data_IF_162451922273
#
_entry.id   IF_162451922273
#
_cell.length_a   1.000
_cell.length_b   1.000
_cell.length_c   1.000
_cell.angle_alpha   90.00
_cell.angle_beta   90.00
_cell.angle_gamma   90.00
#
_symmetry.space_group_name_H-M   'P 1'
#
loop_
_entity.id
_entity.type
_entity.pdbx_description
1 polymer ?
#
# COMPACT_ATOMS: atom_id res chain seq x y z
N UNK A 1 -2.39 7.76 13.55
CA UNK A 1 -1.92 6.96 12.44
C UNK A 1 -1.55 5.59 11.94
N UNK A 2 -2.62 4.89 10.93
CA UNK A 2 -2.57 3.12 10.62
C UNK A 2 -2.75 3.17 9.81
N UNK A 3 -2.62 1.60 9.66
CA UNK A 3 -3.19 1.17 7.70
C UNK A 3 -4.43 1.86 7.75
N UNK A 4 -4.76 1.92 6.54
CA UNK A 4 -6.11 2.89 5.79
C UNK A 4 -5.89 4.18 6.24
N UNK A 5 -5.46 4.86 7.03
CA UNK A 5 -5.26 6.57 7.28
C UNK A 5 -4.84 6.53 5.61
N UNK A 6 -5.77 7.95 5.47
CA UNK A 6 -5.77 8.54 3.89
C UNK A 6 -4.22 9.61 4.20
N UNK A 7 -3.27 9.10 2.81
CA UNK A 7 -2.22 9.94 2.57
C UNK A 7 -3.02 11.01 1.51
N UNK A 8 -2.21 12.12 1.73
CA UNK A 8 -2.33 12.79 0.40
C UNK A 8 -1.01 13.34 0.40
N UNK A 9 -0.45 13.33 -0.98
CA UNK A 9 0.79 13.62 -1.97
C UNK A 9 0.69 14.48 -2.73
N UNK A 10 0.85 16.19 -3.00
CA UNK A 10 1.03 17.32 -3.78
C UNK A 10 -0.74 16.68 -4.02
N UNK A 11 -1.63 16.60 -3.75
CA UNK A 11 -3.04 16.81 -3.57
C UNK A 11 -3.88 15.32 -4.16
N UNK A 12 -2.78 14.60 -4.74
CA UNK A 12 -3.47 12.96 -4.67
C UNK A 12 -3.85 12.50 -3.47
N UNK A 13 -4.99 11.75 -3.23
CA UNK A 13 -5.36 10.91 -2.56
C UNK A 13 -4.99 9.46 -2.60
N UNK A 14 -4.51 8.87 -1.52
CA UNK A 14 -4.15 7.32 -1.38
C UNK A 14 -4.96 6.90 0.10
N UNK A 15 -4.33 5.59 0.28
CA UNK A 15 -4.88 4.93 1.51
C UNK A 15 -3.33 4.42 2.04
N UNK A 16 -3.23 4.09 3.34
CA UNK A 16 -2.08 4.15 3.88
C UNK A 16 -2.03 2.28 3.72
N UNK A 17 -0.96 1.49 3.76
CA UNK A 17 -0.44 -0.11 3.77
C UNK A 17 -0.16 -0.18 5.00
N UNK A 18 0.95 -0.84 5.43
CA UNK A 18 1.49 -1.46 6.48
C UNK A 18 2.45 -0.59 6.87
N UNK A 19 3.07 -0.88 8.50
CA UNK A 19 4.07 0.59 9.14
C UNK A 19 5.41 -0.38 9.08
N UNK A 20 6.50 0.35 9.17
CA UNK A 20 7.64 -0.35 8.51
C UNK A 20 8.62 0.34 9.41
N UNK A 21 10.13 -0.22 10.38
CA UNK A 21 10.80 0.27 11.26
C UNK A 21 11.71 -0.05 10.36
N UNK A 22 12.97 0.81 10.65
CA UNK A 22 14.44 0.25 10.54
C UNK A 22 15.25 0.59 11.99
N UNK A 23 16.49 0.23 11.45
CA UNK A 23 17.61 -0.08 12.57
C UNK A 23 17.85 1.13 13.39
N UNK A 24 17.63 2.54 12.95
CA UNK A 24 18.05 4.00 13.32
C UNK A 24 16.31 4.20 13.93
N UNK A 25 15.58 3.49 14.11
CA UNK A 25 13.99 3.84 15.16
C UNK A 25 13.30 4.60 14.15
N UNK A 26 13.30 4.80 13.28
CA UNK A 26 12.70 5.15 12.13
C UNK A 26 11.27 4.99 12.38
N UNK A 27 10.00 5.41 11.70
CA UNK A 27 8.99 5.27 11.77
C UNK A 27 8.35 5.10 10.51
N UNK A 28 7.94 4.13 9.43
CA UNK A 28 7.63 4.65 8.02
C UNK A 28 6.21 4.10 8.32
N UNK A 29 5.55 5.14 7.26
CA UNK A 29 3.80 4.30 6.78
C UNK A 29 4.09 4.32 5.37
N UNK A 30 3.69 2.84 5.00
CA UNK A 30 3.77 2.81 3.44
C UNK A 30 2.39 3.38 2.68
N UNK A 31 2.73 3.27 1.17
CA UNK A 31 1.74 4.11 0.49
C UNK A 31 2.00 3.22 -0.95
N UNK A 32 1.08 3.41 -1.86
CA UNK A 32 1.50 2.76 -3.30
C UNK A 32 2.64 4.24 -3.98
N UNK A 33 3.50 3.68 -4.74
CA UNK A 33 4.36 4.71 -4.96
C UNK A 33 3.87 5.66 -6.27
N UNK A 34 2.81 5.41 -7.33
CA UNK A 34 1.89 5.76 -8.08
C UNK A 34 1.13 6.71 -7.60
N UNK A 35 1.01 6.83 -5.96
CA UNK A 35 0.49 7.86 -5.28
C UNK A 35 1.03 9.49 -5.70
N UNK A 36 2.63 9.23 -5.80
CA UNK A 36 3.69 10.32 -5.96
C UNK A 36 3.60 10.22 -7.67
N UNK A 37 2.86 9.92 -8.22
CA UNK A 37 2.76 10.06 -9.83
C UNK A 37 2.38 11.24 -10.48
N UNK A 38 3.14 11.66 -11.34
CA UNK A 38 2.81 12.59 -11.99
C UNK A 38 2.29 12.92 -13.72
N UNK A 39 2.05 11.77 -13.95
CA UNK A 39 2.05 11.23 -14.73
C UNK A 39 -0.29 10.85 -15.04
N UNK A 40 -0.48 10.52 -16.36
CA UNK A 40 -2.13 10.25 -16.50
C UNK A 40 -2.52 8.89 -15.38
N UNK A 41 -3.48 8.50 -15.83
CA UNK A 41 -3.92 7.62 -14.35
C UNK A 41 -3.71 6.29 -14.90
N UNK A 42 -3.44 6.36 -16.27
CA UNK A 42 -2.58 4.64 -17.23
C UNK A 42 -1.19 4.95 -16.99
N UNK A 43 -0.56 5.71 -16.91
CA UNK A 43 0.96 5.49 -16.73
C UNK A 43 1.30 4.42 -15.31
N UNK A 44 0.92 3.07 -15.71
CA UNK A 44 1.48 2.23 -14.66
C UNK A 44 2.67 1.49 -14.59
N UNK A 45 3.16 1.79 -15.66
CA UNK A 45 5.05 1.31 -15.62
C UNK A 45 5.82 2.17 -14.60
N UNK A 46 6.48 1.69 -13.35
CA UNK A 46 7.10 2.58 -12.55
C UNK A 46 8.37 2.69 -12.94
N UNK A 47 9.27 1.79 -13.94
CA UNK A 47 10.26 2.38 -14.50
C UNK A 47 10.27 3.85 -15.79
N UNK A 48 9.05 3.95 -16.39
CA UNK A 48 8.81 4.90 -17.14
C UNK A 48 8.04 5.89 -16.69
N UNK A 49 7.24 5.94 -16.01
CA UNK A 49 5.99 6.40 -15.38
C UNK A 49 6.83 8.34 -14.45
N UNK A 50 6.49 9.22 -14.82
CA UNK A 50 6.85 10.68 -14.02
C UNK A 50 7.03 10.40 -12.20
N UNK A 51 7.17 10.66 -11.73
CA UNK A 51 6.78 10.23 -10.16
C UNK A 51 7.80 11.70 -9.44
N UNK A 52 7.13 12.45 -8.49
CA UNK A 52 8.00 13.21 -7.54
C UNK A 52 8.91 12.45 -6.99
N UNK A 53 9.75 13.09 -6.42
CA UNK A 53 11.29 13.03 -5.79
C UNK A 53 10.95 12.73 -4.24
N UNK A 54 12.40 11.84 -3.57
CA UNK A 54 12.02 11.89 -2.64
C UNK A 54 11.85 12.91 -1.87
N UNK A 55 11.34 13.03 -0.63
CA UNK A 55 11.71 14.23 0.39
C UNK A 55 10.29 15.33 -0.06
N UNK A 56 9.52 14.41 -0.88
CA UNK A 56 7.85 15.62 -0.75
C UNK A 56 7.39 14.90 0.22
N UNK A 57 6.36 16.26 0.82
CA UNK A 57 5.86 15.87 2.20
C UNK A 57 4.40 15.38 2.00
N UNK A 58 4.47 14.77 2.85
CA UNK A 58 3.04 13.52 2.38
C UNK A 58 1.81 14.28 4.12
N UNK A 59 1.16 14.03 3.62
CA UNK A 59 0.19 14.68 4.93
C UNK A 59 -0.92 13.22 5.19
N UNK A 60 -1.17 12.83 6.20
CA UNK A 60 -1.91 11.83 7.03
C UNK A 60 -3.22 12.54 7.47
N UNK A 61 -4.15 12.12 7.05
CA UNK A 61 -5.73 12.61 7.46
C UNK A 61 -6.81 11.83 7.74
N UNK A 62 -8.00 11.90 8.47
CA UNK A 62 -8.83 11.20 8.43
C UNK A 62 -10.53 12.10 7.81
N UNK A 63 -10.98 11.44 7.60
CA UNK A 63 -12.29 12.30 7.34
C UNK A 63 -12.61 12.76 6.12
N UNK A 64 -11.41 12.46 5.33
CA UNK A 64 -10.91 12.76 3.96
C UNK A 64 -12.41 12.37 2.85
N UNK A 65 -12.96 13.72 2.00
CA UNK A 65 -14.17 13.29 1.31
C UNK A 65 -13.77 14.54 -0.47
N UNK A 66 -14.44 14.21 -1.09
CA UNK A 66 -14.71 15.05 -2.46
C UNK A 66 -14.38 16.47 -2.32
N UNK A 67 -14.72 17.07 -0.84
CA UNK A 67 -15.28 18.62 -0.67
C UNK A 67 -14.19 18.52 0.44
N UNK A 68 -13.35 18.07 1.09
CA UNK A 68 -12.07 18.55 1.75
C UNK A 68 -11.09 17.41 2.33
N UNK A 69 -10.18 17.50 2.50
CA UNK A 69 -8.74 16.58 2.88
C UNK A 69 -8.98 15.92 4.06
N UNK A 70 -9.86 16.51 4.99
CA UNK A 70 -10.53 15.66 5.73
C UNK A 70 -9.34 16.77 7.61
N UNK A 71 -9.69 16.12 8.55
CA UNK A 71 -8.35 16.41 9.44
C UNK A 71 -7.17 15.77 9.16
N UNK A 72 -6.22 17.04 9.42
CA UNK A 72 -4.58 16.16 9.61
C UNK A 72 -4.64 15.80 10.39
N UNK A 73 -4.04 14.70 10.73
CA UNK A 73 -3.58 14.01 12.26
C UNK A 73 -1.89 13.16 11.77
N UNK A 74 -1.33 13.55 11.12
CA UNK A 74 0.00 13.51 11.28
C UNK A 74 0.62 14.30 10.24
N UNK A 75 1.93 14.13 9.85
CA UNK A 75 3.06 14.49 8.65
C UNK A 75 3.99 13.58 8.55
N UNK A 76 4.42 13.55 7.63
CA UNK A 76 6.19 12.76 6.67
C UNK A 76 6.27 13.23 5.69
N UNK A 77 7.31 12.42 4.96
CA UNK A 77 8.16 12.56 3.84
C UNK A 77 8.53 11.70 3.26
N UNK A 78 8.15 11.66 1.34
CA UNK A 78 8.81 10.38 0.84
C UNK A 78 9.99 9.70 1.35
N UNK A 79 10.66 9.06 2.24
CA UNK A 79 11.91 7.78 1.95
C UNK A 79 12.39 7.19 1.50
N UNK A 80 11.20 6.45 0.64
CA UNK A 80 11.49 5.61 -0.28
C UNK A 80 10.25 5.76 -1.05
N UNK A 81 10.39 5.05 -2.37
CA UNK A 81 9.79 4.99 -3.75
C UNK A 81 10.34 4.05 -4.38
N UNK A 82 9.84 2.67 -4.87
CA UNK A 82 10.16 1.73 -5.86
C UNK A 82 10.32 2.89 -7.30
N UNK A 83 9.37 3.21 -7.60
CA UNK A 83 9.74 4.06 -8.86
C UNK A 83 10.73 5.01 -9.08
N UNK A 84 10.77 5.96 -8.28
CA UNK A 84 12.02 6.69 -8.15
C UNK A 84 13.70 5.91 -8.18
N UNK A 85 13.22 4.76 -7.39
CA UNK A 85 14.82 3.79 -7.28
C UNK A 85 14.71 3.52 -8.39
N UNK A 86 13.81 2.26 -9.07
CA UNK A 86 13.67 1.30 -10.52
C UNK A 86 14.63 2.23 -11.75
N UNK A 87 14.02 3.73 -11.47
CA UNK A 87 14.23 4.84 -12.50
C UNK A 87 15.41 5.05 -12.18
N UNK A 88 16.43 5.46 -11.23
CA UNK A 88 17.86 6.12 -10.71
C UNK A 88 18.56 4.98 -10.95
N UNK A 89 18.09 3.43 -10.91
CA UNK A 89 18.86 2.25 -11.29
C UNK A 89 18.96 1.84 -12.87
N UNK A 90 18.20 2.40 -13.69
CA UNK A 90 17.72 1.57 -14.81
C UNK A 90 17.03 0.12 -14.82
N UNK A 91 16.28 0.03 -14.17
CA UNK A 91 15.73 -1.18 -14.05
C UNK A 91 15.24 -1.46 -15.50
N UNK A 92 15.31 -2.80 -15.82
CA UNK A 92 14.43 -3.47 -16.98
C UNK A 92 13.80 -4.56 -16.82
N UNK A 93 13.96 -5.25 -15.31
CA UNK A 93 12.98 -6.34 -15.48
C UNK A 93 11.28 -5.76 -15.45
N UNK A 94 10.79 -6.73 -16.80
CA UNK A 94 9.03 -6.23 -16.91
C UNK A 94 8.81 -6.80 -15.40
N UNK A 95 8.28 -7.33 -15.10
CA UNK A 95 7.78 -8.21 -14.23
C UNK A 95 7.95 -6.75 -12.47
N UNK A 96 8.98 -6.27 -12.29
CA UNK A 96 9.49 -5.11 -11.31
C UNK A 96 9.16 -4.08 -11.66
N UNK A 97 9.19 -3.44 -12.75
CA UNK A 97 8.60 -2.20 -13.24
C UNK A 97 7.39 -2.47 -13.30
N UNK A 98 6.59 -3.67 -13.56
CA UNK A 98 4.94 -3.34 -13.67
C UNK A 98 4.34 -3.41 -12.94
N UNK A 99 4.67 -4.19 -11.70
CA UNK A 99 4.50 -4.34 -10.14
C UNK A 99 5.03 -4.15 -8.95
N UNK A 100 6.02 -3.40 -9.37
CA UNK A 100 6.52 -2.97 -7.79
C UNK A 100 6.21 -1.37 -7.66
N UNK A 101 5.19 -0.94 -6.92
CA UNK A 101 5.04 -0.25 -6.57
C UNK A 101 4.89 0.30 -4.86
N UNK A 102 6.00 0.38 -4.26
CA UNK A 102 5.72 0.46 -2.75
C UNK A 102 6.51 1.58 -2.69
N UNK A 103 5.97 2.55 -2.00
CA UNK A 103 6.36 3.97 -1.56
C UNK A 103 6.37 3.92 0.26
N UNK A 104 7.66 4.37 0.81
CA UNK A 104 7.40 4.69 2.51
C UNK A 104 7.62 6.16 2.77
N UNK A 105 6.81 6.32 3.22
CA UNK A 105 6.55 7.50 3.87
C UNK A 105 7.50 7.77 5.44
N UNK A 106 8.37 8.43 5.28
CA UNK A 106 8.69 8.54 7.16
C UNK A 106 8.40 9.69 7.67
N UNK A 107 7.52 9.17 9.08
CA UNK A 107 7.14 9.97 9.91
C UNK A 107 7.67 10.96 10.57
N UNK A 108 6.96 12.22 10.62
CA UNK A 108 8.01 13.17 11.62
C UNK A 108 7.78 12.55 12.94
N UNK A 109 9.00 13.44 13.47
CA UNK A 109 9.39 12.69 14.67
C UNK A 109 8.23 12.89 15.95
N UNK A 110 7.37 14.10 15.76
CA UNK A 110 6.59 14.57 16.34
C UNK A 110 5.01 13.93 16.41
N UNK A 111 4.89 13.06 15.39
CA UNK A 111 3.54 11.74 14.99
C UNK A 111 4.07 10.57 15.42
N UNK A 112 5.33 9.76 15.28
CA UNK A 112 5.55 8.58 15.92
C UNK A 112 4.72 8.16 16.55
N UNK A 113 4.37 8.44 18.17
CA UNK A 113 3.00 8.38 19.11
C UNK A 113 2.10 8.03 19.02
N UNK A 114 1.62 8.78 17.33
CA UNK A 114 0.28 8.34 17.19
C UNK A 114 0.05 7.16 16.18
N UNK A 115 1.16 6.52 15.64
CA UNK A 115 1.31 5.48 14.82
C UNK A 115 0.96 4.17 15.48
N UNK A 116 -0.02 3.32 14.94
CA UNK A 116 -0.41 1.88 15.45
C UNK A 116 -0.06 0.98 14.20
N UNK A 117 0.35 -0.01 14.10
CA UNK A 117 0.57 -0.49 13.12
C UNK A 117 -0.69 -1.63 12.79
N UNK A 118 -1.50 -1.43 14.08
CA UNK A 118 -2.83 -2.50 13.43
C UNK A 118 -3.54 -1.98 12.32
N UNK A 119 -4.21 -3.16 11.72
CA UNK A 119 -5.46 -2.52 10.35
C UNK A 119 -6.41 -2.73 11.18
N UNK A 120 -7.66 -1.68 11.03
CA UNK A 120 -8.54 -1.17 11.46
C UNK A 120 -9.67 -2.23 11.34
N UNK A 121 -10.49 -2.96 12.17
CA UNK A 121 -11.47 -4.03 12.38
C UNK A 121 -10.89 -5.60 12.16
N UNK A 122 -9.85 -5.57 11.52
CA UNK A 122 -8.95 -6.45 11.48
C UNK A 122 -7.77 -7.13 12.22
N UNK A 123 -7.20 -6.03 12.61
CA UNK A 123 -5.78 -6.19 13.85
C UNK A 123 -4.79 -6.49 12.59
N UNK A 124 -3.83 -7.64 13.12
CA UNK A 124 -2.80 -7.75 12.45
C UNK A 124 -1.69 -6.23 11.61
N UNK A 125 -0.77 -6.65 10.68
CA UNK A 125 -0.55 -7.88 9.92
C UNK A 125 0.52 -8.97 11.75
N UNK A 126 0.33 -10.13 11.37
CA UNK A 126 0.95 -11.36 12.13
C UNK A 126 2.45 -11.22 11.63
N UNK A 127 2.76 -11.52 10.21
CA UNK A 127 3.47 -11.58 9.95
C UNK A 127 3.54 -10.94 8.20
N UNK A 128 4.63 -11.02 6.84
CA UNK A 128 4.79 -11.19 5.81
C UNK A 128 4.03 -12.56 5.22
N UNK A 129 3.17 -12.62 4.49
CA UNK A 129 3.14 -13.84 3.36
C UNK A 129 4.39 -14.21 2.60
N UNK A 130 4.39 -14.98 2.61
CA UNK A 130 5.86 -14.86 1.23
C UNK A 130 5.78 -16.55 0.27
N UNK A 131 4.40 -16.79 0.42
CA UNK A 131 4.05 -18.50 -0.46
C UNK A 131 2.97 -17.63 -1.47
N UNK A 132 2.56 -16.43 -1.62
CA UNK A 132 2.06 -15.83 -2.36
C UNK A 132 -0.18 -16.10 -1.98
N UNK A 133 -0.94 -16.29 -2.82
CA UNK A 133 -2.01 -16.54 -2.97
C UNK A 133 -2.80 -17.65 -3.78
N UNK A 134 -3.41 -18.69 -3.51
CA UNK A 134 -3.74 -19.33 -4.22
C UNK A 134 -5.81 -19.04 -4.66
N UNK A 135 -6.55 -19.41 -6.06
CA UNK A 135 -7.60 -19.19 -6.24
C UNK A 135 -8.36 -19.47 -5.19
N UNK A 136 -8.99 -18.59 -4.74
CA UNK A 136 -10.13 -18.99 -3.37
C UNK A 136 -9.99 -18.49 -1.90
N UNK A 137 -8.62 -18.10 -2.34
CA UNK A 137 -7.81 -17.60 -0.72
C UNK A 137 -8.34 -16.26 -0.42
N UNK A 138 -9.25 -16.31 0.96
CA UNK A 138 -9.45 -14.80 1.54
C UNK A 138 -8.84 -14.15 1.94
N UNK A 139 -9.10 -13.08 1.31
CA UNK A 139 -8.34 -11.51 1.54
C UNK A 139 -9.10 -10.72 2.35
N UNK A 140 -8.53 -9.84 3.40
CA UNK A 140 -8.81 -8.82 3.63
C UNK A 140 -8.04 -7.02 3.99
N UNK A 141 -8.92 -6.03 4.06
CA UNK A 141 -8.25 -5.01 3.43
C UNK A 141 -9.57 -3.78 3.94
N UNK A 142 -8.65 -2.69 4.56
CA UNK A 142 -9.43 -1.36 4.96
C UNK A 142 -8.39 -0.75 3.61
N UNK A 143 -9.91 0.13 3.31
CA UNK A 143 -9.71 0.75 1.98
C UNK A 143 -10.09 2.31 1.99
N UNK A 144 -9.70 3.72 2.21
CA UNK A 144 -10.40 4.82 2.30
C UNK A 144 -10.17 5.89 1.58
N UNK A 145 -10.79 5.34 0.43
CA UNK A 145 -10.96 6.23 -0.71
C UNK A 145 -12.24 7.57 0.00
N UNK A 146 -11.51 9.09 -0.34
CA UNK A 146 -11.95 10.41 -0.23
C UNK A 146 -13.62 9.98 -1.14
N UNK A 147 -13.90 9.34 -1.97
CA UNK A 147 -15.31 8.98 -2.65
C UNK A 147 -16.09 8.59 -2.16
N UNK A 148 -15.98 7.78 -0.94
CA UNK A 148 -16.64 7.35 -0.40
C UNK A 148 -17.00 8.06 1.02
N UNK A 149 -16.93 9.53 0.48
CA UNK A 149 -17.75 10.20 1.50
C UNK A 149 -17.18 10.42 3.39
N UNK A 150 -15.84 9.65 3.54
CA UNK A 150 -15.81 9.50 5.05
C UNK A 150 -16.67 8.36 5.68
N UNK A 151 -17.50 7.54 4.77
CA UNK A 151 -18.39 6.27 5.87
C UNK A 151 -17.17 5.57 5.97
N UNK A 152 -16.19 5.23 6.93
CA UNK A 152 -15.41 4.45 7.42
C UNK A 152 -15.93 3.20 7.98
N UNK A 153 -17.63 2.91 7.60
CA UNK A 153 -18.66 1.51 7.47
C UNK A 153 -18.02 1.11 6.61
N UNK A 154 -17.47 1.26 5.53
CA UNK A 154 -17.28 0.69 3.73
C UNK A 154 -15.83 0.70 3.90
N UNK A 155 -14.93 1.08 4.72
CA UNK A 155 -13.68 0.95 4.63
C UNK A 155 -13.22 -0.68 4.89
N UNK A 156 -13.73 -1.45 5.37
CA UNK A 156 -13.09 -3.01 6.00
C UNK A 156 -14.12 -3.52 4.62
N UNK A 157 -13.06 -4.14 4.01
CA UNK A 157 -13.07 -4.94 2.76
C UNK A 157 -13.03 -6.54 3.03
N UNK A 158 -13.51 -7.45 2.03
CA UNK A 158 -13.32 -8.82 2.40
C UNK A 158 -13.26 -9.30 1.06
N UNK A 159 -12.72 -10.32 0.48
CA UNK A 159 -12.53 -10.47 -1.11
C UNK A 159 -11.81 -12.23 -1.31
N UNK A 160 -11.43 -12.26 -2.40
CA UNK A 160 -10.78 -13.64 -2.87
C UNK A 160 -9.38 -13.31 -3.75
N UNK A 161 -8.56 -14.30 -3.63
CA UNK A 161 -7.53 -14.06 -4.84
C UNK A 161 -8.43 -15.04 -5.41
N UNK A 162 -7.55 -14.26 -6.78
CA UNK A 162 -7.90 -15.27 -7.99
C UNK A 162 -6.62 -16.32 -8.39
N UNK A 163 -5.78 -16.24 -7.59
CA UNK A 163 -4.65 -17.17 -7.45
C UNK A 163 -3.39 -16.55 -8.17
N UNK A 164 -2.14 -16.85 -8.10
CA UNK A 164 -1.37 -16.46 -8.59
C UNK A 164 -0.64 -16.60 -10.21
N UNK A 165 -0.36 -15.81 -10.91
CA UNK A 165 -0.12 -15.99 -12.37
C UNK A 165 1.42 -16.55 -12.24
N UNK A 166 1.81 -17.54 -12.83
CA UNK A 166 3.29 -17.92 -13.08
C UNK A 166 4.01 -16.96 -13.37
N UNK A 167 3.51 -16.28 -15.20
CA UNK A 167 4.06 -15.44 -15.92
C UNK A 167 4.51 -14.00 -14.80
N UNK A 168 3.48 -13.78 -13.95
CA UNK A 168 4.22 -12.48 -13.24
C UNK A 168 5.36 -12.50 -12.30
N UNK A 169 5.77 -13.66 -12.05
CA UNK A 169 7.24 -14.06 -11.11
C UNK A 169 6.46 -13.70 -9.71
N UNK A 170 5.55 -14.05 -9.17
CA UNK A 170 5.27 -13.73 -7.92
C UNK A 170 5.04 -12.34 -7.66
N UNK A 171 5.32 -11.21 -8.61
CA UNK A 171 4.86 -9.75 -8.11
C UNK A 171 3.44 -9.32 -8.20
N UNK A 172 2.83 -10.07 -7.94
CA UNK A 172 1.31 -9.60 -8.10
C UNK A 172 0.52 -10.70 -7.42
N UNK A 173 -0.40 -10.03 -7.10
CA UNK A 173 -2.09 -10.89 -6.68
C UNK A 173 -3.10 -10.54 -7.18
N UNK A 174 -3.75 -11.05 -8.12
CA UNK A 174 -5.45 -10.34 -8.70
C UNK A 174 -6.35 -10.77 -7.94
N UNK A 175 -7.23 -10.31 -7.21
CA UNK A 175 -8.15 -10.33 -6.34
C UNK A 175 -9.28 -10.15 -6.87
N UNK A 176 -10.17 -10.41 -6.29
CA UNK A 176 -12.35 -9.28 -6.21
C UNK A 176 -12.48 -9.44 -4.81
N UNK A 177 -12.73 -7.68 -4.54
CA UNK A 177 -13.42 -7.71 -3.58
C UNK A 177 -14.97 -7.28 -3.51
N UNK A 178 -15.46 -7.30 -2.01
CA UNK A 178 -17.14 -7.94 -2.34
C UNK A 178 -17.31 -6.08 -2.93
N UNK A 179 -16.84 -5.55 -1.97
CA UNK A 179 -16.83 -3.36 -2.84
C UNK A 179 -15.37 -3.51 -3.54
N UNK A 180 -15.19 -3.37 -4.60
CA UNK A 180 -14.10 -3.05 -5.76
C UNK A 180 -13.38 -1.80 -5.01
N UNK A 181 -12.03 -1.95 -5.16
CA UNK A 181 -11.22 -0.87 -4.76
C UNK A 181 -11.35 0.29 -5.84
N UNK A 182 -11.55 1.92 -5.49
CA UNK A 182 -11.77 2.69 -6.00
C UNK A 182 -10.31 3.59 -5.85
N UNK A 183 -10.42 4.83 -7.01
CA UNK A 183 -9.30 5.73 -7.08
C UNK A 183 -9.61 6.26 -5.76
N UNK A 184 -8.19 6.45 -5.36
CA UNK A 184 -7.94 6.78 -3.12
C UNK A 184 -8.00 5.38 -2.38
N UNK A 185 -8.37 4.12 -2.93
CA UNK A 185 -8.14 3.11 -2.46
C UNK A 185 -6.48 2.55 -2.81
N UNK A 186 -5.72 2.84 -3.14
CA UNK A 186 -4.63 3.11 -4.32
C UNK A 186 -3.84 2.87 -3.05
N UNK A 187 -2.99 1.98 -2.64
CA UNK A 187 -2.25 1.44 -0.96
C UNK A 187 -2.67 1.01 -0.07
N UNK A 188 -4.14 0.35 -0.25
CA UNK A 188 -4.54 -0.19 0.98
C UNK A 188 -3.92 -1.42 0.90
N UNK A 189 -3.83 -1.83 2.28
CA UNK A 189 -2.90 -3.35 2.93
C UNK A 189 -3.89 -4.43 2.28
N UNK A 190 -3.53 -5.37 1.91
CA UNK A 190 -4.47 -6.80 2.15
C UNK A 190 -3.28 -7.28 2.98
N UNK A 191 -4.34 -8.60 3.80
CA UNK A 191 -4.01 -9.47 5.02
C UNK A 191 -4.40 -10.84 3.93
N UNK A 192 -4.21 -11.98 4.21
CA UNK A 192 -4.98 -13.36 4.16
C UNK A 192 -5.63 -13.65 5.09
N UNK A 193 -5.96 -14.53 5.17
CA UNK A 193 -6.98 -15.95 6.38
C UNK A 193 -6.40 -16.02 7.81
N UNK A 194 -4.85 -15.55 7.90
CA UNK A 194 -3.99 -15.66 8.75
C UNK A 194 -3.35 -14.39 9.31
N UNK A 195 -3.71 -13.47 8.77
CA UNK A 195 -3.42 -12.45 9.27
C UNK A 195 -2.10 -11.91 8.60
N UNK A 196 -1.60 -12.15 8.04
CA UNK A 196 -0.39 -11.81 6.96
C UNK A 196 -0.17 -10.96 5.97
N UNK A 197 0.77 -9.94 5.98
CA UNK A 197 0.38 -8.66 5.11
C UNK A 197 0.99 -9.67 3.17
N UNK A 198 -0.11 -9.57 2.92
CA UNK A 198 -0.01 -10.01 1.49
C UNK A 198 0.64 -8.97 0.09
N UNK A 199 0.01 -7.89 0.59
CA UNK A 199 0.57 -6.97 -0.55
C UNK A 199 -0.38 -5.54 -0.43
N UNK A 200 -0.04 -4.55 -1.40
CA UNK A 200 -0.42 -3.12 -1.26
C UNK A 200 -1.66 -3.24 -2.55
N UNK A 201 -2.89 -2.68 -2.58
CA UNK A 201 -3.48 -2.23 -3.72
C UNK A 201 -2.78 -1.06 -4.61
N UNK A 202 -2.38 -1.79 -6.02
CA UNK A 202 -1.93 -0.92 -6.66
C UNK A 202 -2.46 -1.00 -8.42
N UNK A 203 -3.66 -1.34 -9.07
CA UNK A 203 -4.67 -1.51 -9.54
C UNK A 203 -5.25 -0.16 -9.97
N UNK A 204 -4.67 0.79 -11.30
CA UNK A 204 -6.02 0.25 -12.31
C UNK A 204 -6.22 -1.23 -12.71
N UNK A 205 -6.87 -1.74 -12.81
CA UNK A 205 -7.07 -3.06 -13.37
C UNK A 205 -8.13 -2.74 -14.50
N UNK A 206 -7.17 -2.50 -15.51
CA UNK A 206 -7.50 -1.70 -17.01
C UNK A 206 -7.01 -3.65 -17.60
N UNK A 207 -8.50 -4.68 -17.50
CA UNK A 207 -8.07 -5.95 -18.53
C UNK A 207 -6.98 -6.77 -18.14
N UNK A 208 -7.50 -8.15 -17.99
CA UNK A 208 -8.60 -8.71 -18.53
C UNK A 208 -9.63 -8.97 -18.09
N UNK A 209 -9.71 -9.56 -16.31
CA UNK A 209 -11.18 -9.34 -15.69
C UNK A 209 -11.76 -8.20 -15.18
N UNK A 210 -12.70 -7.73 -15.88
CA UNK A 210 -13.66 -6.41 -15.02
C UNK A 210 -13.79 -6.49 -13.72
N UNK A 211 -13.96 -5.54 -13.33
CA UNK A 211 -13.90 -4.97 -11.83
C UNK A 211 -12.76 -5.86 -10.18
N UNK A 212 -12.01 -6.74 -11.36
CA UNK A 212 -10.72 -6.90 -10.40
C UNK A 212 -9.76 -6.12 -10.10
N UNK A 213 -9.39 -6.36 -8.81
CA UNK A 213 -7.98 -5.53 -8.43
C UNK A 213 -7.07 -6.30 -8.84
N UNK A 214 -5.96 -5.55 -8.34
CA UNK A 214 -4.49 -6.72 -8.29
C UNK A 214 -3.82 -5.94 -7.29
N UNK A 215 -3.10 -6.45 -5.81
CA UNK A 215 -2.26 -6.07 -5.38
C UNK A 215 -0.83 -6.26 -5.75
N UNK A 216 0.44 -5.79 -5.28
CA UNK A 216 1.56 -5.85 -5.80
C UNK A 216 1.82 -6.80 -4.44
N UNK A 217 2.56 -7.45 -4.48
CA UNK A 217 3.37 -8.88 -3.12
C UNK A 217 4.11 -7.89 -2.15
N UNK A 218 3.80 -8.07 -1.17
CA UNK A 218 4.68 -7.19 -0.20
C UNK A 218 6.18 -7.85 0.25
N UNK A 219 6.16 -9.14 -0.28
CA UNK A 219 7.94 -9.63 0.25
C UNK A 219 8.39 -9.08 -1.07
N UNK A 220 8.19 -9.46 -2.34
CA UNK A 220 8.89 -8.91 -3.09
C UNK A 220 9.26 -7.05 -3.24
N UNK A 221 8.46 -6.65 -3.02
CA UNK A 221 8.72 -5.12 -2.80
C UNK A 221 9.34 -4.57 -1.44
N UNK A 222 9.26 -5.26 -0.80
CA UNK A 222 9.70 -4.98 0.99
C UNK A 222 11.38 -5.78 0.74
N UNK A 223 11.45 -7.08 -0.30
CA UNK A 223 12.79 -6.95 -0.48
C UNK A 223 13.93 -6.25 -1.19
N UNK A 224 13.23 -5.62 -2.43
CA UNK A 224 13.38 -4.78 -3.21
C UNK A 224 13.90 -3.70 -2.62
N UNK A 225 13.35 -2.87 -1.89
CA UNK A 225 12.87 -1.52 -0.79
C UNK A 225 14.57 -1.75 -0.12
N UNK A 226 14.54 -3.12 0.78
CA UNK A 226 15.28 -3.46 1.55
C UNK A 226 17.06 -3.26 0.74
N UNK A 227 17.07 -3.87 -0.26
CA UNK A 227 17.97 -4.18 -1.40
C UNK A 227 18.83 -2.62 -1.81
N UNK A 228 17.79 -2.34 -1.99
CA UNK A 228 18.08 -0.61 -3.04
C UNK A 228 17.63 0.35 -2.42
N UNK A 229 16.80 0.43 -1.11
CA UNK A 229 16.13 2.24 -0.20
C UNK A 229 17.82 2.79 0.41
N UNK A 230 18.29 1.63 0.56
CA UNK A 230 19.96 2.45 1.53
C UNK A 230 19.41 2.80 3.38
N UNK A 231 18.11 1.92 3.17
CA UNK A 231 17.51 1.57 5.15
C UNK A 231 17.90 0.56 5.54
N UNK A 232 18.96 0.50 6.52
CA UNK A 232 19.40 -0.36 6.98
C UNK A 232 18.37 -1.11 8.24
N UNK A 233 18.14 -2.55 8.12
CA UNK A 233 17.10 -2.94 8.36
C UNK A 233 15.82 -2.72 8.69
N UNK A 234 15.75 -1.98 7.18
CA UNK A 234 14.01 -1.77 7.08
C UNK A 234 12.74 -3.31 7.47
N UNK A 235 11.90 -3.21 7.98
CA UNK A 235 11.56 -4.33 8.33
C UNK A 235 9.30 -4.06 8.63
N UNK A 236 8.58 -5.07 8.22
CA UNK A 236 7.57 -4.86 8.26
C UNK A 236 7.44 -4.89 10.27
N UNK A 237 6.44 -3.51 10.63
CA UNK A 237 5.98 -3.91 12.38
C UNK A 237 4.55 -5.01 12.26
N UNK A 238 4.47 -6.06 13.23
CA UNK A 238 3.39 -6.33 13.57
C UNK A 238 2.14 -5.53 14.04
N UNK A 239 0.79 -5.90 13.64
CA UNK A 239 -0.07 -5.28 14.70
C UNK A 239 0.04 -5.47 15.90
N UNK A 240 -0.68 -4.40 16.97
CA UNK A 240 -0.55 -4.63 18.43
C UNK A 240 -1.92 -4.98 18.91
N UNK A 241 -2.86 -5.48 17.96
CA UNK A 241 -3.85 -5.62 18.09
C UNK A 241 -4.09 -7.49 17.54
N UNK A 242 -4.54 -8.16 17.64
CA UNK A 242 -4.57 -9.76 16.99
C UNK A 242 -5.35 -9.72 15.98
N UNK A 243 -4.88 -10.39 15.01
CA UNK A 243 -5.96 -10.65 13.60
C UNK A 243 -7.19 -11.25 14.06
N UNK A 244 -8.06 -10.83 13.62
CA UNK A 244 -9.42 -11.22 14.17
C UNK A 244 -10.18 -10.87 12.88
N UNK A 245 -10.49 -11.95 12.02
CA UNK A 245 -11.63 -11.58 10.94
C UNK A 245 -12.99 -12.02 11.23
N UNK A 246 -13.49 -10.86 10.96
CA UNK A 246 -15.27 -11.49 12.11
C UNK A 246 -15.57 -12.73 11.22
N UNK A 247 -16.04 -13.35 12.53
CA UNK A 247 -16.61 -14.80 11.42
C UNK A 247 -17.96 -14.78 10.60
#
# INVERSE_FOLDING_TARGET
MHPGVQTYTSGGQCTANFVFTDDAGNVYVGQAAHCSGTGEATDTNGCDAGTLPLGTEVTFNEGGSLISEGTQVGTGSIAYSSWNTMQARGETDANTCAYNDLALVKVSSADVAKVNPSVPFWGGPVAINTTGTQAGDKVYSYGNSSLRGGLTQLSPKTGISLGDNAADGGWTHPLYTLTPGVPGDSGSAFLDANGNAVGTLSTLGLAPLPLSNNIGDLAHELAYAQAHSGISGLRLVPGTEPFSPAL
#
